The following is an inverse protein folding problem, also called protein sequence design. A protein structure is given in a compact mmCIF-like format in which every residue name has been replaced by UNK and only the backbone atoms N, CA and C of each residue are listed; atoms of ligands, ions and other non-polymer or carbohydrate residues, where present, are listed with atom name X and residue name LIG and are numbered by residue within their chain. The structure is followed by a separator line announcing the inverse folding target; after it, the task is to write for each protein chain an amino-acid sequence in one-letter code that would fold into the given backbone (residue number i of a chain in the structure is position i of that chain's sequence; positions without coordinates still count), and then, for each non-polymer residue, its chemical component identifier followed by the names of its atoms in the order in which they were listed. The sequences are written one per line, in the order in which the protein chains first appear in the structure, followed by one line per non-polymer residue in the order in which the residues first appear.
data_IF_134752855953
#
_entry.id   IF_134752855953
#
_cell.length_a   1.000
_cell.length_b   1.000
_cell.length_c   1.000
_cell.angle_alpha   90.00
_cell.angle_beta   90.00
_cell.angle_gamma   90.00
#
_symmetry.space_group_name_H-M   'P 1'
#
loop_
_entity.id
_entity.type
_entity.pdbx_description
1 polymer ?
#
# COMPACT_ATOMS: atom_id res chain seq x y z
N UNK A 1 1.84 12.27 -22.82
CA UNK A 1 1.66 13.18 -22.25
C UNK A 1 3.00 14.34 -21.64
N UNK A 2 4.58 13.73 -21.34
CA UNK A 2 5.54 14.64 -21.23
C UNK A 2 5.62 15.62 -22.00
N UNK A 3 5.73 14.56 -23.04
CA UNK A 3 6.11 15.47 -24.71
C UNK A 3 5.38 16.49 -24.85
N UNK A 4 3.89 16.71 -24.75
CA UNK A 4 2.86 17.32 -24.88
C UNK A 4 2.99 18.91 -24.15
N UNK A 5 3.21 18.25 -22.64
CA UNK A 5 3.52 19.61 -21.75
C UNK A 5 4.59 20.71 -22.03
N UNK A 6 6.17 19.69 -22.17
CA UNK A 6 6.71 20.14 -23.20
C UNK A 6 6.59 20.94 -24.35
N UNK A 7 6.06 20.88 -24.92
CA UNK A 7 5.72 21.48 -26.23
C UNK A 7 4.50 23.18 -25.86
N UNK A 8 4.28 23.32 -24.60
CA UNK A 8 3.33 24.15 -24.05
C UNK A 8 4.35 25.38 -23.46
N UNK A 9 5.56 24.78 -23.53
CA UNK A 9 6.54 25.79 -22.60
C UNK A 9 6.30 25.64 -21.02
N UNK A 10 5.96 24.18 -20.68
CA UNK A 10 5.27 23.76 -19.08
C UNK A 10 6.05 22.80 -19.28
N UNK A 11 6.56 23.29 -17.74
CA UNK A 11 7.34 22.50 -17.08
C UNK A 11 6.95 21.50 -15.90
N UNK A 12 6.88 19.87 -16.01
CA UNK A 12 6.65 18.81 -15.28
C UNK A 12 7.40 18.86 -13.84
N UNK A 13 5.98 19.49 -13.08
CA UNK A 13 7.32 19.12 -11.88
C UNK A 13 6.95 17.57 -10.92
N UNK A 14 8.28 16.77 -10.84
CA UNK A 14 7.63 15.80 -10.21
C UNK A 14 6.96 15.67 -8.79
N UNK A 15 6.37 14.99 -8.68
CA UNK A 15 5.37 14.52 -7.18
C UNK A 15 6.45 14.18 -6.17
N UNK A 16 7.33 13.82 -6.43
CA UNK A 16 8.59 13.35 -5.19
C UNK A 16 8.98 14.78 -4.65
N UNK A 17 9.03 15.39 -5.50
CA UNK A 17 9.50 17.10 -4.95
C UNK A 17 8.46 17.85 -4.17
N UNK A 18 7.24 17.18 -4.38
CA UNK A 18 5.99 18.16 -3.97
C UNK A 18 6.06 17.46 -2.81
N UNK A 19 5.85 15.80 -2.53
CA UNK A 19 5.16 15.74 -1.47
C UNK A 19 6.59 14.70 -0.87
N UNK A 20 7.76 15.12 -0.88
CA UNK A 20 8.87 14.23 0.04
C UNK A 20 8.67 13.87 1.10
N UNK A 21 7.72 14.95 2.11
CA UNK A 21 7.51 14.52 3.61
C UNK A 21 6.64 13.78 3.68
N UNK A 22 5.30 13.56 2.58
CA UNK A 22 4.81 12.46 2.43
C UNK A 22 5.17 10.90 2.32
N UNK A 23 6.06 11.17 1.67
CA UNK A 23 6.55 9.75 0.97
C UNK A 23 6.84 8.39 1.92
N UNK A 24 6.34 7.52 1.87
CA UNK A 24 7.12 6.52 2.70
C UNK A 24 8.45 5.89 2.91
N UNK A 25 8.90 5.84 4.06
CA UNK A 25 10.11 5.12 4.54
C UNK A 25 10.37 4.57 5.12
N UNK A 26 11.53 4.09 6.06
CA UNK A 26 11.75 2.66 6.35
C UNK A 26 11.39 3.05 7.92
N UNK A 27 12.14 4.42 8.35
CA UNK A 27 11.62 4.93 9.54
C UNK A 27 9.30 5.00 9.75
N UNK A 28 9.37 4.85 9.09
CA UNK A 28 7.32 4.32 9.25
C UNK A 28 7.15 3.35 9.98
N UNK A 29 8.15 2.48 9.86
CA UNK A 29 7.60 1.04 10.02
C UNK A 29 7.25 0.77 11.43
N UNK A 30 6.04 0.25 12.11
CA UNK A 30 5.42 -0.01 12.93
C UNK A 30 5.08 -1.59 12.78
N UNK A 31 5.84 -2.63 13.61
CA UNK A 31 5.60 -3.84 13.52
C UNK A 31 5.62 -4.43 15.14
N UNK A 32 4.38 -5.02 15.10
CA UNK A 32 3.94 -5.32 16.03
C UNK A 32 4.61 -7.02 16.42
N UNK A 33 4.65 -7.04 17.96
CA UNK A 33 5.72 -8.73 18.19
C UNK A 33 4.88 -9.67 17.33
N UNK A 34 3.46 -9.98 17.69
CA UNK A 34 2.76 -11.09 17.13
C UNK A 34 2.61 -11.26 15.64
N UNK A 35 3.45 -9.86 15.10
CA UNK A 35 3.04 -10.17 13.30
C UNK A 35 4.64 -10.15 13.02
N UNK A 36 5.40 -10.59 13.57
CA UNK A 36 6.86 -11.08 13.34
C UNK A 36 6.87 -12.13 12.17
N UNK A 37 5.96 -13.18 12.34
CA UNK A 37 6.02 -14.31 10.98
C UNK A 37 5.40 -13.70 9.61
N UNK A 38 4.53 -12.93 10.17
CA UNK A 38 3.90 -12.18 8.71
C UNK A 38 5.19 -11.19 8.10
N UNK A 39 5.65 -10.63 8.58
CA UNK A 39 6.78 -9.64 8.65
C UNK A 39 7.99 -10.90 7.75
N UNK A 40 8.26 -11.72 8.21
CA UNK A 40 9.51 -12.72 7.84
C UNK A 40 8.76 -13.24 6.32
N UNK A 41 7.36 -13.54 6.13
CA UNK A 41 6.90 -14.07 5.09
C UNK A 41 6.92 -13.25 4.13
N UNK A 42 6.44 -11.93 4.11
CA UNK A 42 6.35 -10.71 3.27
C UNK A 42 7.52 -10.74 2.68
N UNK A 43 9.32 -10.95 3.69
CA UNK A 43 10.14 -10.80 3.35
C UNK A 43 10.83 -11.58 2.53
N UNK A 44 10.64 -12.77 2.69
CA UNK A 44 11.11 -14.08 2.19
C UNK A 44 10.05 -14.21 0.84
N UNK A 45 8.72 -13.34 0.75
CA UNK A 45 8.29 -13.79 -0.56
C UNK A 45 8.01 -12.65 -1.53
N UNK A 46 8.94 -11.30 -1.03
CA UNK A 46 9.08 -9.90 -1.56
C UNK A 46 9.07 -10.04 -2.94
N UNK A 47 10.18 -10.77 -3.57
CA UNK A 47 10.52 -10.83 -5.25
C UNK A 47 9.14 -11.59 -5.71
N UNK A 48 8.94 -12.28 -5.36
CA UNK A 48 7.59 -13.10 -5.61
C UNK A 48 6.38 -11.77 -5.84
N UNK A 49 6.02 -11.23 -4.89
CA UNK A 49 5.08 -10.46 -4.57
C UNK A 49 5.02 -9.07 -6.03
N UNK A 50 6.31 -8.36 -5.67
CA UNK A 50 6.72 -7.81 -6.57
C UNK A 50 6.52 -8.09 -8.25
N UNK A 51 7.10 -9.57 -8.24
CA UNK A 51 6.33 -9.58 -9.88
C UNK A 51 4.93 -9.92 -10.30
N UNK A 52 4.48 -9.81 -9.03
CA UNK A 52 2.51 -9.82 -9.71
C UNK A 52 2.38 -8.44 -9.85
N UNK A 53 2.88 -7.12 -8.94
CA UNK A 53 2.53 -6.62 -9.44
C UNK A 53 3.23 -5.73 -11.43
N UNK A 54 4.18 -6.37 -11.30
CA UNK A 54 4.98 -6.09 -12.40
C UNK A 54 4.37 -6.54 -13.94
N UNK A 55 3.26 -7.20 -13.78
CA UNK A 55 1.89 -7.32 -14.87
C UNK A 55 0.87 -5.97 -15.22
N UNK A 56 1.22 -5.13 -14.26
CA UNK A 56 0.70 -4.22 -14.33
C UNK A 56 -1.04 -3.73 -13.59
N UNK A 57 -1.68 -5.15 -13.08
CA UNK A 57 -2.88 -5.32 -13.38
C UNK A 57 -3.20 -4.37 -12.23
N UNK A 58 -2.78 -4.32 -11.13
CA UNK A 58 -3.32 -3.84 -9.88
C UNK A 58 -2.44 -2.71 -9.22
N UNK A 59 -2.82 -2.27 -7.85
CA UNK A 59 -1.75 -1.38 -7.37
C UNK A 59 -1.38 -1.96 -5.99
N UNK A 60 -2.69 -2.41 -5.63
CA UNK A 60 -3.01 -3.47 -4.23
C UNK A 60 -3.53 -4.67 -4.38
N UNK A 61 -3.47 -5.87 -3.50
CA UNK A 61 -3.72 -6.98 -3.15
C UNK A 61 -4.03 -7.29 -1.93
N UNK A 62 -4.57 -8.28 -1.13
CA UNK A 62 -4.75 -8.85 -0.05
C UNK A 62 -4.06 -10.07 -0.27
N UNK A 63 -3.64 -10.55 1.02
CA UNK A 63 -3.49 -11.85 1.23
C UNK A 63 -3.52 -12.46 2.21
N UNK A 64 -3.82 -13.90 2.99
CA UNK A 64 -4.00 -14.45 3.80
C UNK A 64 -3.26 -15.98 3.69
N UNK A 65 -1.79 -15.40 4.49
CA UNK A 65 -0.77 -16.40 4.39
C UNK A 65 -0.19 -16.38 2.98
N UNK A 66 -0.20 -17.56 2.12
CA UNK A 66 0.47 -17.69 0.74
C UNK A 66 -0.33 -17.76 -0.22
N UNK A 67 -1.61 -17.17 0.37
CA UNK A 67 -2.53 -17.17 -0.95
C UNK A 67 -3.12 -15.54 -0.93
N UNK A 68 -3.45 -15.36 -2.21
CA UNK A 68 -3.93 -13.89 -2.83
C UNK A 68 -5.41 -14.39 -2.60
N UNK A 69 -6.51 -13.62 -1.80
CA UNK A 69 -7.50 -13.49 -2.05
C UNK A 69 -8.26 -12.62 -2.46
N UNK A 70 -7.38 -11.36 -2.91
CA UNK A 70 -8.23 -10.02 -3.59
C UNK A 70 -7.22 -9.22 -4.18
N UNK A 71 -7.88 -8.99 -5.37
CA UNK A 71 -6.31 -8.09 -6.17
C UNK A 71 -7.33 -6.71 -6.27
N UNK A 72 -7.15 -5.30 -6.33
CA UNK A 72 -8.12 -4.18 -6.68
C UNK A 72 -8.14 -4.31 -8.01
N UNK A 73 -9.60 -3.73 -8.43
CA UNK A 73 -10.18 -4.11 -9.58
C UNK A 73 -10.37 -2.05 -9.91
N UNK A 74 -11.56 -2.15 -11.08
CA UNK A 74 -12.01 -1.18 -11.30
C UNK A 74 -12.25 0.10 -10.27
N UNK A 75 -12.85 -0.86 -9.24
CA UNK A 75 -13.89 -0.02 -8.11
C UNK A 75 -12.59 0.66 -7.21
N UNK A 76 -11.54 0.41 -7.10
CA UNK A 76 -10.54 0.75 -6.49
C UNK A 76 -10.54 0.36 -5.31
N UNK A 77 -9.32 0.54 -3.95
CA UNK A 77 -8.62 -0.06 -2.76
C UNK A 77 -9.65 0.12 -1.97
N UNK A 78 -10.50 0.60 -1.56
CA UNK A 78 -11.55 0.46 -0.31
C UNK A 78 -12.81 -0.41 -0.65
N UNK A 79 -13.44 -0.57 -1.92
CA UNK A 79 -13.91 -1.20 -3.02
C UNK A 79 -13.84 -2.69 -2.65
N UNK A 80 -12.62 -3.21 -2.35
CA UNK A 80 -11.68 -4.11 -2.53
C UNK A 80 -12.10 -5.24 -1.14
N UNK A 81 -11.75 -3.37 -0.19
CA UNK A 81 -11.27 -3.83 0.86
C UNK A 81 -12.69 -4.13 1.88
N UNK A 82 -13.69 -3.84 1.46
CA UNK A 82 -15.18 -3.55 1.78
C UNK A 82 -16.03 -4.53 1.46
N UNK A 83 -15.68 -6.11 0.66
CA UNK A 83 -15.60 -7.22 0.34
C UNK A 83 -15.49 -7.91 1.70
N UNK A 84 -14.37 -7.49 2.57
CA UNK A 84 -14.22 -7.93 3.52
C UNK A 84 -15.24 -8.34 4.77
N UNK A 85 -16.24 -6.98 4.31
CA UNK A 85 -17.15 -6.60 5.80
C UNK A 85 -17.59 -8.10 6.54
N UNK A 86 -17.97 -8.99 5.74
CA UNK A 86 -18.73 -10.40 6.00
C UNK A 86 -17.51 -11.89 5.97
N UNK A 87 -16.54 -11.83 6.24
CA UNK A 87 -15.56 -13.01 6.20
C UNK A 87 -14.77 -13.02 7.12
N UNK A 88 -14.68 -11.51 8.44
CA UNK A 88 -13.61 -11.49 9.33
C UNK A 88 -13.36 -12.60 10.15
N UNK A 89 -14.54 -14.12 10.27
CA UNK A 89 -13.51 -15.03 10.91
C UNK A 89 -13.15 -16.61 9.95
N UNK A 90 -13.48 -15.65 8.38
CA UNK A 90 -12.66 -16.87 7.71
C UNK A 90 -11.31 -16.88 7.32
N UNK A 91 -10.58 -15.78 7.66
CA UNK A 91 -8.98 -15.54 7.39
C UNK A 91 -8.52 -14.93 8.86
N UNK A 92 -7.31 -15.44 8.74
CA UNK A 92 -6.46 -15.33 9.86
C UNK A 92 -5.75 -14.47 10.18
N UNK A 93 -4.98 -14.17 9.16
CA UNK A 93 -3.36 -13.46 8.66
C UNK A 93 -3.90 -12.31 7.36
N UNK A 94 -4.96 -11.45 7.29
CA UNK A 94 -4.97 -10.97 6.40
C UNK A 94 -3.75 -9.51 6.36
N UNK A 95 -3.47 -9.86 5.46
CA UNK A 95 -2.53 -8.50 5.01
C UNK A 95 -2.98 -7.69 3.30
N UNK A 96 -3.25 -6.31 4.06
CA UNK A 96 -2.94 -5.58 2.60
C UNK A 96 -1.43 -5.17 2.33
N UNK A 97 -1.65 -5.27 1.15
CA UNK A 97 -0.18 -5.06 0.14
C UNK A 97 -0.62 -4.23 -0.88
N UNK A 98 0.59 -3.35 -1.04
CA UNK A 98 0.64 -2.00 -2.03
C UNK A 98 1.61 -1.63 -2.73
N UNK A 99 1.54 -1.68 -3.94
CA UNK A 99 2.80 -1.42 -4.69
C UNK A 99 3.03 -0.25 -5.91
N UNK A 100 3.98 0.19 -6.28
CA UNK A 100 3.76 0.80 -7.62
C UNK A 100 3.39 0.27 -8.73
N UNK A 101 2.75 0.33 -9.59
CA UNK A 101 2.69 -0.47 -10.82
C UNK A 101 4.57 -0.04 -11.68
N UNK A 102 4.77 -1.05 -12.86
CA UNK A 102 5.80 -1.30 -13.47
C UNK A 102 6.06 0.29 -14.09
N UNK A 103 4.78 0.46 -15.13
CA UNK A 103 4.49 1.27 -16.58
C UNK A 103 4.22 2.71 -15.61
N UNK A 104 4.58 2.89 -13.97
CA UNK A 104 3.73 4.45 -13.66
C UNK A 104 4.46 5.08 -13.87
N UNK A 105 3.80 6.22 -14.62
CA UNK A 105 4.92 7.84 -14.63
C UNK A 105 5.48 8.46 -13.30
N UNK A 106 6.53 8.16 -12.56
CA UNK A 106 6.71 8.44 -11.13
C UNK A 106 6.61 10.00 -11.25
N UNK A 107 6.42 10.37 -12.13
CA UNK A 107 6.33 11.89 -11.88
C UNK A 107 5.73 12.72 -11.70
N UNK A 108 4.05 11.98 -12.23
CA UNK A 108 2.60 12.47 -11.92
C UNK A 108 2.17 11.47 -11.11
N UNK A 109 1.98 10.06 -10.96
CA UNK A 109 1.25 9.46 -10.81
C UNK A 109 1.73 8.21 -9.60
N UNK A 110 1.79 8.87 -8.60
CA UNK A 110 2.31 7.73 -7.33
C UNK A 110 0.84 7.04 -6.47
N UNK A 111 1.26 6.07 -6.32
CA UNK A 111 0.17 5.44 -5.69
C UNK A 111 0.05 6.19 -3.83
N UNK A 112 -1.65 6.52 -3.69
CA UNK A 112 -1.88 7.14 -1.84
C UNK A 112 -2.45 5.86 -1.35
N UNK A 113 -2.06 6.12 -0.13
CA UNK A 113 -2.89 5.56 0.68
C UNK A 113 -3.47 6.90 1.94
N UNK A 114 -4.78 6.53 2.73
CA UNK A 114 -4.92 7.82 3.67
C UNK A 114 -5.87 6.89 4.81
N UNK A 115 -5.79 7.66 5.21
CA UNK A 115 -7.07 7.54 6.37
C UNK A 115 -8.11 6.48 6.82
N UNK A 116 -9.01 6.73 5.34
CA UNK A 116 -10.04 5.85 5.15
C UNK A 116 -9.71 4.68 4.87
N UNK A 117 -8.67 4.69 4.03
CA UNK A 117 -8.32 2.92 3.79
C UNK A 117 -7.80 2.03 5.36
N UNK A 118 -7.07 2.96 6.03
CA UNK A 118 -6.66 2.45 6.97
C UNK A 118 -7.51 2.30 8.16
N UNK A 119 -8.67 2.74 7.97
CA UNK A 119 -9.80 2.60 8.87
C UNK A 119 -10.87 1.27 8.57
N UNK A 120 -10.43 1.18 7.44
CA UNK A 120 -11.41 0.24 6.81
C UNK A 120 -10.84 -1.12 7.33
N UNK A 121 -9.33 -1.15 7.22
CA UNK A 121 -8.21 -2.61 7.71
C UNK A 121 -8.23 -2.47 8.74
N UNK A 122 -8.72 -1.77 9.61
CA UNK A 122 -8.75 -2.03 11.30
C UNK A 122 -9.71 -2.39 11.60
N UNK A 123 -11.45 -1.72 10.91
CA UNK A 123 -12.66 -1.95 11.11
C UNK A 123 -12.79 -3.89 10.74
N UNK A 124 -12.13 -3.84 9.89
CA UNK A 124 -12.10 -5.20 9.26
C UNK A 124 -10.79 -6.52 9.85
N UNK A 125 -10.01 -6.00 10.68
CA UNK A 125 -9.59 -6.86 11.53
C UNK A 125 -7.99 -7.21 10.52
N UNK A 126 -7.50 -6.86 9.69
CA UNK A 126 -6.32 -6.87 8.79
C UNK A 126 -5.24 -6.44 9.81
N UNK A 127 -4.48 -7.72 9.71
CA UNK A 127 -2.97 -8.15 10.57
C UNK A 127 -2.09 -6.58 10.31
N UNK A 128 -1.79 -6.90 8.80
CA UNK A 128 -0.64 -5.95 8.48
C UNK A 128 -0.99 -5.22 6.94
N UNK A 129 -0.02 -4.07 6.93
CA UNK A 129 -0.12 -2.93 5.86
C UNK A 129 1.29 -3.50 5.41
N UNK A 130 1.39 -3.93 4.16
CA UNK A 130 2.96 -3.76 3.90
C UNK A 130 2.98 -2.87 2.57
N UNK A 131 3.89 -1.76 2.46
CA UNK A 131 4.22 -1.25 1.34
C UNK A 131 5.30 -1.80 0.58
N UNK A 132 4.83 -1.73 -0.41
CA UNK A 132 6.43 -2.62 -1.21
C UNK A 132 7.26 -1.35 -2.34
N UNK A 133 7.18 -0.08 -1.47
CA UNK A 133 7.94 0.80 -2.45
C UNK A 133 8.11 2.19 -1.56
N UNK A 134 9.29 2.37 -1.65
CA UNK A 134 9.21 4.24 -1.24
C UNK A 134 8.55 5.04 -1.81
N UNK A 135 7.73 5.01 -2.98
CA UNK A 135 7.46 6.05 -3.95
C UNK A 135 5.79 6.02 -3.87
N UNK A 136 5.57 5.95 -2.86
CA UNK A 136 4.12 5.86 -2.13
C UNK A 136 3.83 6.92 -1.47
N UNK A 137 2.84 7.58 -1.81
CA UNK A 137 2.14 8.87 -0.87
C UNK A 137 1.74 8.37 0.50
N UNK A 138 1.02 8.70 1.35
CA UNK A 138 1.12 8.37 3.05
C UNK A 138 0.15 9.88 2.62
N UNK A 139 -1.02 10.14 2.65
CA UNK A 139 -2.26 11.07 2.81
C UNK A 139 -1.82 11.44 4.33
N UNK A 140 -1.68 12.53 4.71
CA UNK A 140 -1.71 12.62 6.21
C UNK A 140 -1.22 11.99 7.02
N UNK A 141 0.60 11.65 6.89
CA UNK A 141 1.10 11.12 7.21
C UNK A 141 1.24 10.86 8.77
N UNK A 142 0.97 12.23 9.52
CA UNK A 142 1.21 11.77 10.92
C UNK A 142 0.27 11.46 11.31
N UNK A 143 -0.79 11.58 11.27
CA UNK A 143 -2.24 11.18 11.77
C UNK A 143 -1.91 9.53 11.34
N UNK A 144 -1.61 9.33 10.27
CA UNK A 144 -1.36 7.95 9.66
C UNK A 144 -0.95 7.25 10.90
N UNK A 145 0.43 7.78 11.04
CA UNK A 145 1.50 6.37 11.82
C UNK A 145 0.69 6.73 12.95
N UNK A 146 -0.32 7.82 13.75
CA UNK A 146 -0.40 8.21 14.67
C UNK A 146 -1.26 6.73 15.10
N UNK A 147 -2.55 6.75 14.39
CA UNK A 147 -3.56 5.74 13.93
C UNK A 147 -3.17 3.90 13.55
N UNK A 148 -2.03 3.95 13.09
CA UNK A 148 -1.23 2.73 13.22
C UNK A 148 -0.57 2.25 14.98
N UNK A 149 -0.25 3.47 15.79
CA UNK A 149 0.28 3.13 16.91
C UNK A 149 -0.73 2.68 17.69
N UNK A 150 -1.61 3.45 17.71
CA UNK A 150 -2.92 3.30 19.09
C UNK A 150 -3.88 1.78 18.37
N UNK A 151 -3.18 1.26 17.31
CA UNK A 151 -3.84 -0.05 16.49
C UNK A 151 -3.35 -1.52 17.16
N UNK A 152 -3.62 -2.42 16.44
CA UNK A 152 -3.51 -3.55 16.28
C UNK A 152 -2.69 -3.84 14.83
N UNK A 153 -2.95 -2.88 13.81
CA UNK A 153 -2.38 -3.47 12.57
C UNK A 153 -0.15 -3.22 12.71
N UNK A 154 -0.09 -3.32 12.06
CA UNK A 154 1.40 -3.75 11.93
C UNK A 154 1.35 -2.82 10.60
N UNK A 155 2.34 -1.97 10.09
CA UNK A 155 3.16 -1.23 8.95
C UNK A 155 4.15 -1.80 8.61
N UNK A 156 4.64 -2.45 7.34
CA UNK A 156 5.54 -3.13 6.83
C UNK A 156 6.10 -2.25 5.85
N UNK A 157 7.47 -1.75 5.76
CA UNK A 157 8.30 -1.09 4.33
C UNK A 157 8.88 -1.96 3.70
N UNK A 158 9.18 -2.44 2.64
CA UNK A 158 10.25 -3.22 1.57
C UNK A 158 10.73 -2.16 0.44
#
# INVERSE_FOLDING_TARGET
LKKFIESKNLKLISQKIIFDKLLVCHSDQQLKKEHKNIYKYILKNSSVIKKIFSFNLSQSLVMDGDRIISIEDIFGTNYMIKKFKNLNNQFKNLVFIKSVKKDQIYEIDFPIIGNETLELLIKFNFKAICLLNKNIIISNKNAFIENINKSKLSLIVI
#
